data_IF_060302083099
#
_entry.id   IF_060302083099
#
_cell.length_a   1.000
_cell.length_b   1.000
_cell.length_c   1.000
_cell.angle_alpha   90.00
_cell.angle_beta   90.00
_cell.angle_gamma   90.00
#
_symmetry.space_group_name_H-M   'P 1'
#
loop_
_entity.id
_entity.type
_entity.pdbx_description
1 polymer ?
#
# COMPACT_ATOMS: atom_id res chain seq x y z
N UNK A 1 17.77 -6.57 -15.22
CA UNK A 1 16.40 -6.76 -14.80
C UNK A 1 16.01 -7.47 -16.16
N UNK A 2 15.27 -8.61 -15.36
CA UNK A 2 14.22 -9.84 -16.49
C UNK A 2 12.96 -9.33 -17.28
N UNK A 3 13.53 -9.78 -18.06
CA UNK A 3 12.40 -9.96 -19.21
C UNK A 3 10.71 -10.05 -19.25
N UNK A 4 10.41 -10.51 -17.54
CA UNK A 4 9.41 -10.15 -17.38
C UNK A 4 8.33 -9.35 -17.21
N UNK A 5 7.02 -9.60 -18.57
CA UNK A 5 6.11 -8.96 -18.19
C UNK A 5 5.51 -8.35 -16.97
N UNK A 6 5.10 -7.27 -16.20
CA UNK A 6 4.43 -6.98 -15.41
C UNK A 6 3.09 -6.08 -15.36
N UNK A 7 2.24 -6.82 -15.25
CA UNK A 7 0.98 -6.63 -15.59
C UNK A 7 0.30 -6.86 -14.19
N UNK A 8 -0.60 -6.15 -14.29
CA UNK A 8 -1.93 -6.29 -13.01
C UNK A 8 -3.56 -5.68 -13.60
N UNK A 9 -4.52 -5.98 -13.33
CA UNK A 9 -6.01 -5.69 -13.60
C UNK A 9 -6.21 -6.16 -14.84
N UNK A 10 -5.40 -6.70 -15.70
CA UNK A 10 -5.00 -6.79 -17.30
C UNK A 10 -4.44 -5.80 -18.08
N UNK A 11 -3.61 -5.12 -17.36
CA UNK A 11 -3.11 -4.27 -17.99
C UNK A 11 -1.37 -4.24 -17.90
N UNK A 12 -1.04 -3.43 -18.88
CA UNK A 12 0.96 -4.16 -19.15
C UNK A 12 1.17 -3.11 -18.64
N UNK A 13 2.02 -2.79 -16.92
CA UNK A 13 2.74 -1.33 -16.21
C UNK A 13 4.17 -1.52 -16.48
N UNK A 14 4.47 -2.63 -17.20
CA UNK A 14 6.27 -3.04 -17.16
C UNK A 14 7.05 -1.74 -17.40
N UNK A 15 6.97 -0.95 -18.63
CA UNK A 15 7.56 0.56 -18.79
C UNK A 15 7.45 1.21 -18.07
N UNK A 16 6.18 1.61 -17.28
CA UNK A 16 5.94 2.30 -15.77
C UNK A 16 7.12 2.30 -14.77
N UNK A 17 6.70 0.75 -14.24
CA UNK A 17 7.28 0.22 -12.96
C UNK A 17 8.92 0.30 -13.48
N UNK A 18 9.58 0.15 -14.34
CA UNK A 18 10.88 0.11 -14.86
C UNK A 18 11.56 1.80 -14.64
N UNK A 19 10.63 2.88 -15.54
CA UNK A 19 11.49 3.99 -15.30
C UNK A 19 11.25 3.99 -13.67
N UNK A 20 10.01 3.94 -13.22
CA UNK A 20 10.02 4.17 -11.92
C UNK A 20 10.90 3.79 -10.79
N UNK A 21 11.28 2.46 -11.06
CA UNK A 21 12.57 1.77 -10.02
C UNK A 21 13.88 2.36 -10.89
N UNK A 22 13.66 2.69 -11.86
CA UNK A 22 15.42 3.29 -12.14
C UNK A 22 15.61 4.79 -11.87
N UNK A 23 14.26 5.22 -11.69
CA UNK A 23 14.65 6.82 -10.74
C UNK A 23 14.83 6.98 -9.59
N UNK A 24 14.53 6.03 -8.80
CA UNK A 24 14.11 5.88 -7.25
C UNK A 24 15.98 5.31 -7.12
N UNK A 25 16.10 4.16 -7.63
CA UNK A 25 17.94 4.04 -7.81
C UNK A 25 19.06 4.78 -8.30
N UNK A 26 18.31 5.64 -9.21
CA UNK A 26 19.49 6.88 -9.46
C UNK A 26 19.29 7.72 -8.46
N UNK A 27 18.72 7.90 -7.46
CA UNK A 27 18.28 8.61 -6.27
C UNK A 27 17.27 9.89 -6.36
N UNK A 28 16.06 9.18 -7.12
CA UNK A 28 15.33 9.97 -7.23
C UNK A 28 13.88 9.59 -5.89
N UNK A 29 12.73 9.86 -6.34
CA UNK A 29 11.75 9.30 -5.04
C UNK A 29 11.81 10.50 -3.84
N UNK A 30 10.26 10.92 -3.09
CA UNK A 30 9.86 11.56 -2.45
C UNK A 30 10.50 11.11 -0.85
N UNK A 31 10.56 10.07 -0.56
CA UNK A 31 11.23 9.44 0.68
C UNK A 31 12.97 9.06 0.95
N UNK A 32 13.67 9.79 -0.09
CA UNK A 32 15.26 9.99 -0.42
C UNK A 32 16.12 9.80 1.14
N UNK A 33 15.44 10.45 1.96
CA UNK A 33 16.42 10.92 2.96
C UNK A 33 15.74 10.00 3.94
N UNK A 34 14.90 8.75 4.26
CA UNK A 34 14.27 8.04 4.88
C UNK A 34 15.80 6.71 4.29
N UNK A 35 16.32 6.65 3.10
CA UNK A 35 17.29 5.65 2.64
C UNK A 35 19.18 5.85 3.43
N UNK A 36 18.99 6.97 4.04
CA UNK A 36 20.47 7.40 4.15
C UNK A 36 20.82 7.10 5.73
N UNK A 37 20.08 7.07 6.54
CA UNK A 37 19.88 7.22 8.16
C UNK A 37 19.45 5.99 9.10
N UNK A 38 19.34 5.01 8.64
CA UNK A 38 19.21 3.75 9.88
C UNK A 38 19.89 2.90 9.78
N UNK A 39 20.74 3.48 10.33
CA UNK A 39 22.03 2.10 10.47
C UNK A 39 21.13 1.02 12.19
N UNK A 40 20.69 -0.22 11.35
CA UNK A 40 19.90 -0.82 12.45
C UNK A 40 18.76 -1.33 12.39
N UNK A 41 18.37 -0.66 11.69
CA UNK A 41 16.71 -1.17 10.98
C UNK A 41 16.54 -2.19 10.66
N UNK A 42 15.49 -3.22 11.22
CA UNK A 42 14.84 -4.56 10.61
C UNK A 42 14.85 -3.91 9.05
N UNK A 43 15.83 -4.61 8.02
CA UNK A 43 16.10 -3.93 6.65
C UNK A 43 14.90 -4.31 5.44
N UNK A 44 13.79 -5.66 6.31
CA UNK A 44 13.24 -6.01 5.74
C UNK A 44 11.55 -5.02 5.44
N UNK A 45 11.33 -4.76 6.81
CA UNK A 45 10.32 -4.48 7.10
C UNK A 45 9.85 -3.03 6.37
N UNK A 46 11.13 -2.20 6.95
CA UNK A 46 11.18 -0.35 6.31
C UNK A 46 11.20 -0.58 4.11
N UNK A 47 12.18 -1.71 3.86
CA UNK A 47 12.44 -1.52 2.33
C UNK A 47 11.00 -1.61 1.76
N UNK A 48 9.71 -2.52 2.41
CA UNK A 48 8.63 -2.33 1.73
C UNK A 48 7.61 -1.13 1.99
N UNK A 49 7.72 -0.53 3.54
CA UNK A 49 7.16 0.95 3.02
C UNK A 49 7.76 2.13 2.33
N UNK A 50 9.27 1.79 2.20
CA UNK A 50 10.02 2.61 1.19
C UNK A 50 9.47 2.28 0.38
N UNK A 51 9.35 1.36 -0.50
CA UNK A 51 8.87 1.17 -2.11
C UNK A 51 7.35 1.62 -1.96
N UNK A 52 6.93 1.26 -0.85
CA UNK A 52 5.18 2.13 -0.88
C UNK A 52 5.03 2.93 -0.90
N UNK A 53 5.87 3.81 -0.13
CA UNK A 53 6.13 5.50 0.28
C UNK A 53 6.46 6.45 -0.67
N UNK A 54 7.28 5.64 -1.96
CA UNK A 54 7.50 6.52 -3.33
C UNK A 54 7.00 6.21 -4.49
N UNK A 55 5.38 5.44 -4.29
CA UNK A 55 4.51 5.13 -5.38
C UNK A 55 3.78 6.40 -4.85
N UNK A 56 3.20 7.26 -5.55
CA UNK A 56 2.86 8.84 -5.60
C UNK A 56 1.37 8.44 -6.08
N UNK A 57 0.60 7.21 -5.15
CA UNK A 57 -0.54 7.24 -5.32
C UNK A 57 -2.20 7.74 -4.65
N UNK A 58 -1.37 8.62 -3.54
CA UNK A 58 -2.11 8.78 -2.34
C UNK A 58 -2.95 10.54 -2.78
N UNK A 59 -2.53 11.09 -4.11
CA UNK A 59 -3.13 12.08 -4.74
C UNK A 59 -4.33 12.09 -5.60
N UNK A 60 -4.75 13.05 -5.51
CA UNK A 60 -6.43 13.09 -6.60
C UNK A 60 -6.08 13.13 -8.06
N UNK A 61 -5.18 13.21 -8.45
CA UNK A 61 -4.80 12.80 -9.85
C UNK A 61 -3.65 12.23 -10.21
N UNK A 62 -3.33 10.84 -9.23
CA UNK A 62 -2.65 10.08 -9.40
C UNK A 62 -3.31 8.61 -10.57
N UNK A 63 -2.07 8.40 -11.52
CA UNK A 63 -2.55 7.71 -12.33
C UNK A 63 -2.93 6.62 -12.15
N UNK A 64 -4.08 5.96 -12.85
CA UNK A 64 -3.85 4.54 -12.64
C UNK A 64 -2.82 3.15 -12.58
N UNK A 65 -1.76 4.11 -13.37
CA UNK A 65 -0.75 2.54 -13.18
C UNK A 65 0.15 2.94 -11.91
N UNK A 66 0.49 4.30 -11.32
CA UNK A 66 0.86 4.30 -9.70
C UNK A 66 -0.30 3.51 -8.72
N UNK A 67 -1.53 3.71 -9.37
CA UNK A 67 -2.73 2.91 -8.25
C UNK A 67 -2.39 1.43 -8.51
N UNK A 68 -2.34 1.20 -9.79
CA UNK A 68 -1.94 -0.48 -9.74
C UNK A 68 -0.57 -0.92 -9.09
N UNK A 69 0.99 -0.32 -9.61
CA UNK A 69 1.79 -0.81 -8.92
C UNK A 69 1.73 -0.09 -6.92
N UNK A 70 0.94 0.48 -7.02
CA UNK A 70 0.38 0.78 -5.40
C UNK A 70 -0.07 -0.68 -4.68
N UNK A 71 -1.10 -1.10 -5.68
CA UNK A 71 -2.40 -2.27 -5.00
C UNK A 71 -1.10 -3.30 -5.18
N UNK A 72 -0.45 -3.63 -6.18
CA UNK A 72 0.57 -4.47 -6.21
C UNK A 72 1.71 -4.54 -4.80
N UNK A 73 2.55 -3.81 -4.79
CA UNK A 73 3.42 -3.88 -3.50
C UNK A 73 1.99 -3.70 -2.50
N UNK A 74 1.01 -3.01 -1.91
CA UNK A 74 0.20 -3.47 -0.76
C UNK A 74 0.22 -5.05 -0.89
N UNK A 75 -0.50 -5.61 -1.55
CA UNK A 75 -0.84 -7.12 -1.89
C UNK A 75 0.15 -8.33 -1.51
N UNK A 76 1.19 -7.98 -2.30
CA UNK A 76 2.38 -8.64 -2.15
C UNK A 76 3.42 -8.25 -0.81
N UNK A 77 3.43 -7.11 -0.55
CA UNK A 77 4.04 -7.12 0.91
C UNK A 77 3.58 -7.47 1.64
N UNK A 78 1.80 -7.81 2.03
CA UNK A 78 1.21 -8.53 2.95
C UNK A 78 1.61 -10.03 2.87
N UNK A 79 1.18 -10.71 1.91
CA UNK A 79 1.92 -12.19 1.48
C UNK A 79 3.41 -12.80 1.68
N UNK A 80 4.30 -11.21 1.62
CA UNK A 80 5.83 -11.27 1.68
C UNK A 80 5.96 -11.75 3.29
N UNK A 81 5.22 -10.33 3.97
CA UNK A 81 5.24 -10.57 5.35
C UNK A 81 4.53 -11.88 6.40
N UNK A 82 3.35 -12.14 5.49
CA UNK A 82 3.01 -13.50 6.40
C UNK A 82 3.66 -14.73 6.23
N UNK A 83 4.84 -14.92 4.84
CA UNK A 83 6.09 -15.95 4.61
C UNK A 83 6.88 -15.46 5.40
N UNK A 84 7.68 -14.54 5.54
CA UNK A 84 8.86 -14.02 5.65
C UNK A 84 9.31 -13.38 7.37
N UNK A 85 7.94 -12.62 7.85
CA UNK A 85 8.10 -12.15 8.89
C UNK A 85 8.73 -10.79 9.36
N UNK A 86 9.77 -10.77 10.39
CA UNK A 86 10.60 -10.02 10.51
C UNK A 86 11.98 -10.27 9.77
N UNK A 87 12.08 -11.08 9.56
CA UNK A 87 13.21 -11.90 8.50
C UNK A 87 13.10 -12.04 7.36
N UNK A 88 12.11 -10.98 6.58
CA UNK A 88 12.35 -10.19 5.46
C UNK A 88 13.73 -9.43 5.37
N UNK A 89 14.16 -9.51 4.07
CA UNK A 89 15.64 -9.07 3.31
C UNK A 89 16.01 -8.33 1.93
N UNK A 90 15.44 -7.25 2.17
CA UNK A 90 15.66 -6.28 0.85
C UNK A 90 16.90 -5.47 1.32
N UNK A 91 18.06 -6.29 1.41
CA UNK A 91 19.17 -5.13 1.12
C UNK A 91 19.82 -4.60 0.11
N UNK A 92 19.45 -4.87 -0.77
CA UNK A 92 20.35 -4.42 -1.98
C UNK A 92 18.82 -3.98 -3.72
N UNK A 93 19.72 -3.42 -4.13
CA UNK A 93 18.76 -2.57 -5.40
C UNK A 93 17.71 -4.47 -6.51
N UNK A 94 18.96 -5.24 -6.39
CA UNK A 94 18.71 -6.75 -7.36
C UNK A 94 17.28 -7.67 -6.54
N UNK A 95 17.11 -7.53 -5.05
CA UNK A 95 16.46 -8.13 -4.00
C UNK A 95 15.03 -7.26 -3.84
N UNK A 96 15.41 -6.48 -3.84
CA UNK A 96 14.03 -5.00 -4.42
C UNK A 96 13.71 -5.16 -5.86
N UNK A 97 14.57 -5.40 -6.63
CA UNK A 97 13.62 -5.85 -8.08
C UNK A 97 13.02 -7.20 -8.20
N UNK A 98 13.30 -8.04 -7.03
CA UNK A 98 13.03 -9.45 -7.56
C UNK A 98 11.45 -9.70 -6.44
N UNK A 99 12.09 -8.87 -5.19
CA UNK A 99 10.81 -8.19 -4.42
C UNK A 99 9.48 -7.86 -4.94
N UNK A 100 9.33 -7.30 -6.26
CA UNK A 100 8.58 -6.11 -6.99
C UNK A 100 8.13 -7.26 -8.00
N UNK A 101 9.23 -8.11 -8.38
CA UNK A 101 8.51 -9.05 -9.76
C UNK A 101 7.78 -10.79 -8.64
N UNK A 102 8.05 -10.71 -7.58
CA UNK A 102 7.37 -11.93 -6.40
C UNK A 102 5.76 -10.87 -6.18
N UNK A 103 5.89 -9.62 -5.84
CA UNK A 103 4.47 -9.03 -5.69
C UNK A 103 3.94 -9.18 -7.10
N UNK A 104 3.86 -9.23 -8.09
CA UNK A 104 3.32 -9.14 -9.53
C UNK A 104 2.83 -10.73 -9.49
N UNK A 105 3.96 -11.75 -9.22
CA UNK A 105 3.02 -12.94 -9.09
C UNK A 105 2.23 -13.67 -7.55
N UNK A 106 2.27 -12.51 -6.97
CA UNK A 106 1.15 -12.80 -5.81
C UNK A 106 -0.13 -12.72 -6.33
N UNK A 107 -0.23 -10.99 -6.92
CA UNK A 107 -1.60 -10.51 -7.31
C UNK A 107 -2.11 -11.53 -8.74
N UNK A 108 -1.46 -11.53 -9.37
CA UNK A 108 -1.10 -12.85 -10.87
C UNK A 108 -2.37 -14.21 -10.47
N UNK A 109 -1.11 -14.68 -9.16
CA UNK A 109 -1.81 -15.37 -8.44
C UNK A 109 -3.74 -15.47 -7.84
N UNK A 110 -3.85 -14.39 -7.70
CA UNK A 110 -5.58 -14.33 -7.34
C UNK A 110 -6.52 -13.50 -8.47
N UNK A 111 -7.32 -13.89 -8.43
CA UNK A 111 -8.41 -13.20 -9.34
C UNK A 111 -8.64 -11.96 -8.87
N UNK A 112 -9.45 -11.29 -10.09
CA UNK A 112 -9.31 -9.62 -9.65
C UNK A 112 -10.47 -9.71 -9.01
N UNK A 113 -11.44 -10.29 -8.39
CA UNK A 113 -12.70 -9.66 -7.20
C UNK A 113 -11.86 -10.31 -6.03
N UNK A 114 -10.55 -10.90 -5.89
CA UNK A 114 -9.69 -11.08 -4.34
C UNK A 114 -8.90 -9.96 -4.19
N UNK A 115 -8.28 -9.42 -5.49
CA UNK A 115 -7.39 -8.58 -5.09
C UNK A 115 -7.93 -7.15 -5.33
N UNK A 116 -9.31 -6.80 -5.40
CA UNK A 116 -10.13 -6.14 -5.28
C UNK A 116 -10.78 -5.89 -3.93
N UNK A 117 -11.11 -7.32 -3.42
CA UNK A 117 -11.31 -7.43 -1.79
C UNK A 117 -10.38 -7.11 -1.05
N UNK A 118 -8.87 -7.73 -1.14
CA UNK A 118 -8.06 -7.22 -0.63
C UNK A 118 -7.75 -5.78 -0.15
N UNK A 119 -8.39 -4.94 -1.09
CA UNK A 119 -7.65 -3.79 -1.18
C UNK A 119 -8.99 -2.95 -0.30
N UNK A 120 -10.16 -3.65 -0.70
CA UNK A 120 -11.27 -2.80 0.23
C UNK A 120 -11.18 -2.98 1.80
N UNK A 121 -11.25 -4.45 2.23
CA UNK A 121 -10.61 -5.00 3.53
C UNK A 121 -9.83 -4.21 4.08
N UNK A 122 -8.61 -3.90 3.76
CA UNK A 122 -7.55 -3.09 3.82
C UNK A 122 -8.25 -1.53 3.90
N UNK A 123 -8.79 -0.79 3.32
CA UNK A 123 -9.12 0.85 3.44
C UNK A 123 -9.86 0.48 4.89
N UNK A 124 -10.87 -0.65 4.87
CA UNK A 124 -12.13 -0.74 5.77
C UNK A 124 -11.29 -0.91 7.02
N UNK A 125 -10.10 -1.67 7.06
CA UNK A 125 -9.38 -2.31 8.41
C UNK A 125 -8.41 -0.91 9.10
N UNK A 126 -7.96 -0.19 8.15
CA UNK A 126 -7.36 1.49 8.25
C UNK A 126 -9.02 2.34 8.98
N UNK A 127 -9.73 2.36 8.37
CA UNK A 127 -11.35 3.09 8.50
C UNK A 127 -12.04 2.71 9.22
N UNK A 128 -11.57 1.41 10.25
CA UNK A 128 -12.48 0.93 11.57
C UNK A 128 -12.12 1.66 12.93
N UNK A 129 -13.11 2.04 13.29
CA UNK A 129 -13.73 2.47 14.44
C UNK A 129 -12.41 2.19 15.51
N UNK A 130 -11.63 3.28 16.09
CA UNK A 130 -10.59 2.45 16.71
C UNK A 130 -10.93 2.13 17.76
N UNK A 131 -10.27 1.39 18.69
CA UNK A 131 -10.71 0.69 19.87
C UNK A 131 -10.52 1.91 20.74
N UNK A 132 -11.26 1.57 22.40
CA UNK A 132 -10.84 2.87 23.37
C UNK A 132 -9.85 2.87 23.28
N UNK A 133 -8.50 2.45 23.31
CA UNK A 133 -7.21 2.19 23.88
C UNK A 133 -6.17 3.09 22.43
N UNK A 134 -7.44 2.59 20.81
CA UNK A 134 -6.85 3.82 19.64
C UNK A 134 -7.23 5.22 20.08
N UNK A 135 -8.45 5.25 20.19
CA UNK A 135 -9.14 6.62 20.73
C UNK A 135 -8.49 7.68 22.01
N UNK A 136 -8.18 6.76 22.94
CA UNK A 136 -7.28 7.31 23.96
C UNK A 136 -6.19 7.95 23.55
N UNK A 137 -5.23 6.42 22.56
CA UNK A 137 -3.83 7.41 22.10
C UNK A 137 -4.08 8.15 21.41
N UNK A 138 -5.00 8.47 20.18
CA UNK A 138 -5.55 9.56 19.61
C UNK A 138 -6.10 10.81 20.37
N UNK A 139 -6.69 10.45 20.93
CA UNK A 139 -6.74 11.99 22.42
C UNK A 139 -5.26 12.46 22.52
N UNK A 140 -4.66 11.83 23.20
CA UNK A 140 -3.17 11.81 23.66
C UNK A 140 -2.24 12.73 22.82
N UNK A 141 -2.11 12.32 21.04
CA UNK A 141 -1.56 12.05 20.38
C UNK A 141 -2.35 13.58 19.66
N UNK A 142 -3.81 13.92 19.57
CA UNK A 142 -4.00 15.14 19.25
C UNK A 142 -5.00 15.94 20.39
N UNK A 143 -4.34 16.02 21.53
CA UNK A 143 -4.79 16.97 22.39
C UNK A 143 -4.08 18.32 22.81
N UNK A 144 -4.20 19.45 22.88
CA UNK A 144 -3.51 20.55 22.63
C UNK A 144 -3.35 21.43 20.71
N UNK A 145 -3.85 20.28 19.74
CA UNK A 145 -3.10 20.33 18.57
C UNK A 145 -4.27 21.02 18.06
N UNK A 146 -3.80 21.88 17.47
CA UNK A 146 -4.96 22.96 16.56
C UNK A 146 -6.18 22.24 15.76
N UNK A 147 -7.20 22.68 15.94
CA UNK A 147 -8.26 22.08 14.72
C UNK A 147 -7.67 22.12 13.38
N UNK A 148 -7.11 23.19 13.27
CA UNK A 148 -6.87 22.79 11.33
C UNK A 148 -5.90 21.77 11.38
N UNK A 149 -4.90 21.32 12.38
CA UNK A 149 -4.40 19.86 12.09
C UNK A 149 -4.89 18.91 11.63
N UNK A 150 -5.93 18.80 12.79
CA UNK A 150 -6.90 17.46 13.25
C UNK A 150 -7.28 17.55 11.78
N UNK A 151 -8.20 18.68 11.04
CA UNK A 151 -8.58 18.72 9.90
C UNK A 151 -7.68 18.32 8.92
N UNK A 152 -6.59 18.95 8.55
CA UNK A 152 -5.87 18.82 7.67
C UNK A 152 -5.41 16.68 7.48
N UNK A 153 -5.17 16.30 9.12
CA UNK A 153 -5.03 14.63 9.45
C UNK A 153 -6.32 13.85 8.51
N UNK A 154 -7.19 14.09 9.23
CA UNK A 154 -8.33 13.74 8.22
C UNK A 154 -8.73 13.54 6.48
N UNK A 155 -8.11 14.90 6.68
CA UNK A 155 -8.04 15.18 5.06
C UNK A 155 -6.95 14.04 4.31
N UNK A 156 -6.37 14.07 5.19
CA UNK A 156 -4.80 12.98 4.42
C UNK A 156 -5.20 11.62 4.63
N UNK A 157 -6.32 11.52 5.95
CA UNK A 157 -6.66 10.07 5.96
C UNK A 157 -7.69 9.28 5.18
N UNK A 158 -8.74 10.11 4.78
CA UNK A 158 -9.49 9.92 3.67
C UNK A 158 -8.88 10.27 1.99
N UNK A 159 -7.47 10.90 2.20
CA UNK A 159 -7.29 10.41 0.32
C UNK A 159 -6.25 9.27 0.59
N UNK A 160 -5.31 8.75 1.79
CA UNK A 160 -5.53 7.23 1.72
C UNK A 160 -6.47 5.78 1.25
N UNK A 161 -7.85 6.45 2.22
CA UNK A 161 -8.83 5.35 1.91
C UNK A 161 -9.57 5.25 0.35
N UNK A 162 -9.56 7.22 -0.10
CA UNK A 162 -10.02 7.10 -1.31
C UNK A 162 -9.07 6.11 -2.39
N UNK A 163 -7.67 6.40 -2.40
CA UNK A 163 -6.67 5.62 -3.58
C UNK A 163 -7.01 4.07 -3.07
N UNK A 164 -7.19 3.51 -2.11
CA UNK A 164 -7.00 2.49 -1.68
C UNK A 164 -8.78 1.78 -2.74
N UNK A 165 -9.73 2.47 -2.40
CA UNK A 165 -10.89 2.01 -2.89
C UNK A 165 -10.77 2.46 -4.43
N UNK A 166 -9.70 3.32 -5.37
CA UNK A 166 -9.67 3.43 -6.22
C UNK A 166 -9.10 2.94 -7.05
N UNK A 167 -7.91 1.72 -6.15
CA UNK A 167 -6.87 0.63 -6.54
C UNK A 167 -7.92 -0.53 -6.84
N UNK A 168 -8.80 -0.79 -5.64
CA UNK A 168 -9.78 -2.15 -5.92
C UNK A 168 -10.37 -1.84 -7.06
N UNK A 169 -11.02 -0.54 -7.46
CA UNK A 169 -12.03 -0.51 -8.68
C UNK A 169 -11.25 -0.66 -10.01
N UNK A 170 -9.92 -0.89 -10.11
CA UNK A 170 -8.71 -0.88 -11.58
C UNK A 170 -9.04 -2.50 -11.52
N UNK A 171 -9.17 -3.79 -10.23
CA UNK A 171 -9.14 -4.98 -10.34
C UNK A 171 -10.44 -5.23 -10.64
N UNK A 172 -11.55 -4.73 -10.19
CA UNK A 172 -12.79 -5.26 -10.03
C UNK A 172 -13.89 -3.58 -10.27
N UNK A 173 -14.39 -3.36 -11.62
CA UNK A 173 -15.50 -2.22 -11.35
C UNK A 173 -16.24 -2.23 -10.92
N UNK A 174 -16.59 -3.55 -10.45
CA UNK A 174 -18.47 -4.02 -10.17
C UNK A 174 -18.49 -4.07 -8.48
N UNK A 175 -16.89 -4.21 -7.99
CA UNK A 175 -17.11 -4.22 -6.11
C UNK A 175 -18.12 -3.69 -5.81
N UNK A 176 -19.02 -4.64 -4.52
CA UNK A 176 -20.01 -3.57 -3.99
C UNK A 176 -19.32 -3.95 -2.89
N UNK A 177 -18.76 -2.46 -2.33
CA UNK A 177 -18.21 -1.65 -1.90
C UNK A 177 -19.32 -1.93 -0.42
N UNK A 178 -20.57 -1.07 -0.30
CA UNK A 178 -21.32 -1.56 0.30
C UNK A 178 -21.67 -2.58 1.48
N UNK A 179 -22.07 -3.67 0.58
CA UNK A 179 -21.92 -5.18 1.25
C UNK A 179 -20.49 -5.44 2.27
N UNK A 180 -19.59 -5.07 1.66
CA UNK A 180 -18.40 -5.60 2.19
C UNK A 180 -18.37 -4.87 3.37
N UNK A 181 -18.60 -3.63 3.05
CA UNK A 181 -18.65 -2.67 4.96
C UNK A 181 -19.55 -3.47 5.73
N UNK A 182 -20.88 -3.44 5.57
CA UNK A 182 -21.72 -4.47 6.12
C UNK A 182 -21.54 -5.16 6.60
N UNK A 183 -20.53 -6.76 5.80
CA UNK A 183 -20.25 -7.68 6.36
C UNK A 183 -19.13 -7.50 7.34
N UNK A 184 -18.29 -6.41 7.56
CA UNK A 184 -17.25 -6.42 8.65
C UNK A 184 -17.59 -5.49 9.73
N UNK A 185 -18.62 -5.09 9.94
CA UNK A 185 -19.72 -4.87 11.13
C UNK A 185 -19.97 -6.09 11.79
N UNK A 186 -20.60 -7.40 10.76
CA UNK A 186 -21.48 -8.23 11.65
C UNK A 186 -20.31 -8.77 12.38
N UNK A 187 -19.12 -9.25 11.84
CA UNK A 187 -17.92 -9.75 12.70
C UNK A 187 -17.45 -9.53 14.01
N UNK A 188 -18.47 -8.41 14.26
CA UNK A 188 -18.02 -7.67 15.43
C UNK A 188 -19.13 -7.93 16.83
N UNK A 189 -19.94 -8.82 16.35
CA UNK A 189 -21.54 -9.16 16.93
C UNK A 189 -20.73 -10.13 17.88
N UNK A 190 -20.02 -11.76 17.15
CA UNK A 190 -19.65 -12.95 17.14
C UNK A 190 -18.47 -13.21 17.68
#
# INVERSE_FOLDING_TARGET
MSDITLAAAGRDITDFVRAWFEDLRAGGGRMREFLGDMPGSPAGDMATIYLLGNVDAARPDSSDEELLLYAVLQIGGQAYRDEYGDDAHLFDWETKWEYIEQCFDVVNGLTASENAQFMVRWALRRSRIRTEPEREWDRMVWEGKAPGERAAHEQKMAGIMQRELSAARLFDPDIDIDSMVMSIELDKDS
#
